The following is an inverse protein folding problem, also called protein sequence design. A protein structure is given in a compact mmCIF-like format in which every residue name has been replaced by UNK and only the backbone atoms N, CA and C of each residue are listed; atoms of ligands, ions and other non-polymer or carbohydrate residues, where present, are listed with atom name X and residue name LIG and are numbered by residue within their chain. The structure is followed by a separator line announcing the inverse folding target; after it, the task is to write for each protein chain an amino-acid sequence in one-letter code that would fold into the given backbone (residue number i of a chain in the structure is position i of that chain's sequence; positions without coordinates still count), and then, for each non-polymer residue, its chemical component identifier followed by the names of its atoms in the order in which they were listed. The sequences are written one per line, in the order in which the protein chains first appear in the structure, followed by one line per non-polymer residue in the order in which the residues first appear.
data_IF_777694636404
#
_entry.id   IF_777694636404
#
_cell.length_a   1.000
_cell.length_b   1.000
_cell.length_c   1.000
_cell.angle_alpha   90.00
_cell.angle_beta   90.00
_cell.angle_gamma   90.00
#
_symmetry.space_group_name_H-M   'P 1'
#
loop_
_entity.id
_entity.type
_entity.pdbx_description
1 polymer ?
#
# COMPACT_ATOMS: atom_id res chain seq x y z
N UNK A 1 -0.85 5.52 -11.25
CA UNK A 1 -2.13 4.63 -9.85
C UNK A 1 -2.39 3.14 -10.11
N UNK A 2 -2.50 2.04 -9.22
CA UNK A 2 -3.07 1.00 -9.46
C UNK A 2 -4.30 1.18 -9.56
N UNK A 3 -4.71 0.50 -11.14
CA UNK A 3 -6.08 0.16 -11.68
C UNK A 3 -6.40 -1.19 -11.14
N UNK A 4 -8.01 -1.48 -10.85
CA UNK A 4 -8.59 -2.76 -10.45
C UNK A 4 -7.21 -4.03 -11.83
N UNK A 5 -8.14 -3.55 -13.00
CA UNK A 5 -7.14 -4.29 -13.97
C UNK A 5 -5.98 -4.80 -13.97
N UNK A 6 -4.86 -3.86 -13.29
CA UNK A 6 -3.86 -4.07 -13.19
C UNK A 6 -3.45 -5.23 -11.97
N UNK A 7 -4.38 -4.62 -10.95
CA UNK A 7 -4.55 -5.79 -9.94
C UNK A 7 -4.94 -7.44 -10.13
N UNK A 8 -6.08 -7.32 -11.42
CA UNK A 8 -6.86 -8.36 -11.91
C UNK A 8 -5.63 -9.18 -12.45
N UNK A 9 -4.73 -8.59 -13.55
CA UNK A 9 -3.81 -8.97 -14.17
C UNK A 9 -2.87 -10.25 -13.20
N UNK A 10 -2.12 -8.84 -12.05
CA UNK A 10 -1.09 -10.02 -11.57
C UNK A 10 -1.47 -10.90 -10.66
N UNK A 11 -3.19 -10.99 -10.03
CA UNK A 11 -3.88 -11.85 -9.43
C UNK A 11 -3.97 -13.16 -10.22
N UNK A 12 -4.08 -13.07 -11.53
CA UNK A 12 -4.03 -14.11 -12.84
C UNK A 12 -2.79 -14.37 -13.00
N UNK A 13 -1.09 -13.64 -12.88
CA UNK A 13 -0.47 -14.19 -13.79
C UNK A 13 0.68 -14.56 -12.55
N UNK A 14 0.87 -13.89 -11.02
CA UNK A 14 1.33 -14.57 -10.36
C UNK A 14 0.88 -15.32 -9.12
N UNK A 15 0.80 -16.55 -9.63
CA UNK A 15 -0.08 -17.74 -8.78
C UNK A 15 0.66 -18.01 -7.64
N UNK A 16 1.76 -17.79 -7.29
CA UNK A 16 1.88 -17.67 -5.57
C UNK A 16 2.08 -16.75 -5.36
N UNK A 17 2.08 -15.72 -5.48
CA UNK A 17 1.77 -14.10 -4.70
C UNK A 17 -0.26 -13.79 -4.54
N UNK A 18 -0.87 -14.65 -5.91
CA UNK A 18 -1.80 -14.74 -5.73
C UNK A 18 -2.79 -15.40 -4.43
N UNK A 19 -2.04 -17.06 -4.10
CA UNK A 19 -2.10 -17.83 -2.98
C UNK A 19 -1.92 -17.52 -1.83
N UNK A 20 -0.48 -17.29 -1.59
CA UNK A 20 -0.35 -16.26 -0.38
C UNK A 20 -1.26 -14.99 -0.24
N UNK A 21 -1.48 -13.99 -0.62
CA UNK A 21 -2.00 -13.00 -0.73
C UNK A 21 -3.74 -13.56 -0.39
N UNK A 22 -4.35 -14.51 -0.83
CA UNK A 22 -5.43 -15.55 -0.60
C UNK A 22 -5.78 -16.00 0.93
N UNK A 23 -4.37 -16.58 1.14
CA UNK A 23 -4.15 -16.79 2.55
C UNK A 23 -4.40 -15.69 3.96
N UNK A 24 -3.32 -14.88 3.00
CA UNK A 24 -3.32 -13.62 3.82
C UNK A 24 -4.67 -12.75 4.00
N UNK A 25 -5.49 -12.82 3.43
CA UNK A 25 -7.10 -12.02 3.22
C UNK A 25 -7.94 -12.73 4.26
N UNK A 26 -7.89 -14.08 4.40
CA UNK A 26 -8.81 -14.69 5.58
C UNK A 26 -8.45 -14.15 6.56
N UNK A 27 -7.13 -13.39 7.04
CA UNK A 27 -7.24 -13.03 8.71
C UNK A 27 -7.64 -11.82 8.62
N UNK A 28 -7.93 -11.02 7.67
CA UNK A 28 -8.46 -9.77 7.70
C UNK A 28 -9.88 -9.06 7.29
N UNK A 29 -10.09 -8.76 7.82
CA UNK A 29 -11.79 -7.87 7.57
C UNK A 29 -11.42 -6.83 6.73
N UNK A 30 -12.36 -6.55 6.37
CA UNK A 30 -13.08 -4.71 5.54
C UNK A 30 -12.76 -3.66 6.85
N UNK A 31 -12.93 -3.62 7.74
CA UNK A 31 -12.83 -3.10 8.99
C UNK A 31 -11.47 -2.59 9.35
N UNK A 32 -10.65 -3.24 9.06
CA UNK A 32 -9.45 -3.37 9.45
C UNK A 32 -8.74 -2.00 8.90
N UNK A 33 -9.46 -2.15 7.55
CA UNK A 33 -8.69 -1.19 5.98
C UNK A 33 -9.34 0.32 5.89
N UNK A 34 -10.99 -0.16 6.03
CA UNK A 34 -12.01 1.30 6.22
C UNK A 34 -12.77 1.09 7.38
N UNK A 35 -13.21 2.34 7.66
CA UNK A 35 -14.28 2.88 8.57
C UNK A 35 -15.07 3.94 8.14
N UNK A 36 -16.12 3.96 7.93
CA UNK A 36 -17.58 5.00 6.89
C UNK A 36 -18.21 5.43 8.59
N UNK A 37 -19.10 6.45 7.89
CA UNK A 37 -20.00 6.92 8.82
C UNK A 37 -21.38 6.18 8.74
N UNK A 38 -22.08 6.67 9.22
CA UNK A 38 -23.67 5.66 9.12
C UNK A 38 -24.51 5.48 8.08
N UNK A 39 -24.36 7.15 7.74
CA UNK A 39 -25.08 7.24 6.07
C UNK A 39 -24.49 6.70 5.09
N UNK A 40 -22.79 6.63 4.89
CA UNK A 40 -22.30 6.35 4.36
C UNK A 40 -22.70 4.36 4.13
N UNK A 41 -22.56 3.83 5.37
CA UNK A 41 -22.65 2.62 5.60
C UNK A 41 -24.48 2.23 4.76
N UNK A 42 -25.31 3.60 4.84
CA UNK A 42 -27.09 3.23 4.88
C UNK A 42 -27.00 3.25 2.84
N UNK A 43 -26.11 4.14 2.93
CA UNK A 43 -25.83 4.35 1.11
C UNK A 43 -24.87 2.96 0.67
N UNK A 44 -24.13 2.43 1.09
CA UNK A 44 -23.41 1.80 0.57
C UNK A 44 -24.56 -0.11 0.46
N UNK A 45 -25.58 -0.04 1.42
CA UNK A 45 -26.06 -1.33 1.65
C UNK A 45 -27.16 -0.85 0.99
N UNK A 46 -27.44 -0.14 -0.24
CA UNK A 46 -28.29 0.01 -0.98
C UNK A 46 -29.97 0.90 -0.53
N UNK A 47 -30.09 1.24 0.99
CA UNK A 47 -30.75 2.34 1.36
C UNK A 47 -30.54 3.41 0.70
N UNK A 48 -31.50 4.29 -0.70
CA UNK A 48 -30.60 5.12 -1.48
C UNK A 48 -31.18 6.49 -1.08
N UNK A 49 -30.49 7.38 -0.51
CA UNK A 49 -30.55 8.69 0.06
C UNK A 49 -30.55 9.34 -1.57
N UNK A 50 -31.36 9.46 -2.07
CA UNK A 50 -31.57 10.86 -3.35
C UNK A 50 -30.54 12.05 -2.97
N UNK A 51 -29.40 12.54 -3.67
CA UNK A 51 -28.68 13.73 -3.56
C UNK A 51 -27.79 13.52 -3.01
N UNK A 52 -27.12 12.25 -2.87
CA UNK A 52 -25.12 12.39 -2.19
C UNK A 52 -24.33 12.43 -3.36
N UNK A 53 -24.02 13.66 -3.24
CA UNK A 53 -22.82 14.24 -3.89
C UNK A 53 -21.25 13.49 -3.02
N UNK A 54 -20.50 13.12 -4.23
CA UNK A 54 -18.90 12.61 -3.93
C UNK A 54 -18.50 12.55 -2.54
N UNK A 55 -18.29 11.19 -2.49
CA UNK A 55 -18.07 10.33 -1.08
C UNK A 55 -16.65 10.75 -1.10
N UNK A 56 -15.95 11.42 -0.70
CA UNK A 56 -14.64 11.38 -0.09
C UNK A 56 -13.73 10.76 0.78
N UNK A 57 -13.08 10.69 0.82
CA UNK A 57 -12.43 9.85 2.05
C UNK A 57 -11.45 10.52 3.07
N UNK A 58 -10.60 10.10 4.26
CA UNK A 58 -9.63 11.07 5.30
C UNK A 58 -8.56 9.46 5.73
N UNK A 59 -7.58 9.79 6.33
CA UNK A 59 -7.33 8.76 7.22
C UNK A 59 -7.19 8.88 8.92
N UNK A 60 -7.87 8.22 9.55
CA UNK A 60 -7.82 7.93 10.89
C UNK A 60 -6.34 7.69 11.28
N UNK A 61 -5.60 8.34 12.31
CA UNK A 61 -4.82 7.53 13.43
C UNK A 61 -5.52 7.17 14.31
N UNK A 62 -5.24 5.87 14.49
CA UNK A 62 -5.56 5.11 16.22
C UNK A 62 -5.71 5.75 17.29
N UNK A 63 -3.91 5.51 17.17
CA UNK A 63 -3.20 5.99 18.06
C UNK A 63 -2.98 7.25 18.22
N UNK A 64 -3.34 8.73 17.55
CA UNK A 64 -3.59 10.03 17.60
C UNK A 64 -5.06 10.14 18.32
N UNK A 65 -5.78 9.21 17.97
CA UNK A 65 -7.40 9.40 17.87
C UNK A 65 -8.02 10.40 16.85
N UNK A 66 -7.17 10.62 15.52
CA UNK A 66 -7.45 12.24 14.64
C UNK A 66 -7.35 11.49 13.21
N UNK A 67 -8.49 12.83 12.76
CA UNK A 67 -8.59 12.51 11.48
C UNK A 67 -7.89 13.57 10.23
N UNK A 68 -7.10 12.50 9.56
CA UNK A 68 -5.97 13.78 9.06
C UNK A 68 -6.34 13.58 7.08
N UNK A 69 -6.60 15.15 6.75
CA UNK A 69 -6.09 15.25 5.74
C UNK A 69 -5.01 16.74 5.32
N UNK A 70 -4.44 17.28 6.10
CA UNK A 70 -2.98 18.06 5.83
C UNK A 70 -1.85 16.87 6.25
N UNK A 71 -1.76 15.60 5.80
CA UNK A 71 -0.21 15.06 5.85
C UNK A 71 0.43 16.18 4.47
N UNK A 72 1.74 15.71 4.64
CA UNK A 72 2.38 16.07 3.62
C UNK A 72 2.50 15.93 2.17
N UNK A 73 3.46 16.38 1.16
CA UNK A 73 2.58 16.18 -0.29
C UNK A 73 2.75 14.72 -1.07
N UNK A 74 3.96 13.77 -0.28
CA UNK A 74 4.13 12.39 -0.68
C UNK A 74 2.78 11.35 -0.07
N UNK A 75 2.68 11.64 1.28
CA UNK A 75 1.93 10.56 2.03
C UNK A 75 0.51 10.95 1.53
N UNK A 76 0.04 12.73 1.33
CA UNK A 76 -1.53 12.81 0.89
C UNK A 76 -1.87 12.50 -0.72
N UNK A 77 -1.09 12.24 -1.33
CA UNK A 77 -0.62 11.41 -3.07
C UNK A 77 -0.73 10.01 -2.56
N UNK A 78 -0.09 9.52 -2.03
CA UNK A 78 -0.35 7.75 -1.82
C UNK A 78 -1.64 7.66 -0.81
N UNK A 79 -1.75 8.58 0.24
CA UNK A 79 -3.51 8.29 0.40
C UNK A 79 -4.32 8.34 -0.57
N UNK A 80 -4.47 9.13 -0.89
CA UNK A 80 -5.50 9.93 -2.36
C UNK A 80 -5.50 8.06 -3.20
N UNK A 81 -4.16 7.74 -3.35
CA UNK A 81 -4.01 6.55 -4.22
C UNK A 81 -4.62 5.72 -4.03
N UNK A 82 -4.50 4.82 -2.82
CA UNK A 82 -5.28 4.10 -1.48
C UNK A 82 -7.29 4.42 -1.38
N UNK A 83 -7.22 5.59 -1.42
CA UNK A 83 -8.73 6.25 -1.28
C UNK A 83 -9.41 5.99 -2.26
N UNK A 84 -8.75 6.09 -3.31
CA UNK A 84 -9.74 6.18 -4.92
C UNK A 84 -9.53 4.81 -5.01
N UNK A 85 -8.37 4.17 -4.98
CA UNK A 85 -8.31 2.62 -5.29
C UNK A 85 -9.38 1.49 -4.68
N UNK A 86 -9.82 2.04 -2.80
CA UNK A 86 -11.28 1.68 -2.35
C UNK A 86 -12.68 1.75 -2.93
N UNK A 87 -12.38 3.08 -3.00
CA UNK A 87 -13.53 3.61 -3.75
C UNK A 87 -14.22 3.14 -5.05
N UNK A 88 -13.12 2.65 -5.90
CA UNK A 88 -13.27 1.90 -6.73
C UNK A 88 -14.14 0.67 -6.55
N UNK A 89 -13.15 -0.02 -5.42
CA UNK A 89 -14.04 -1.43 -5.58
C UNK A 89 -15.09 -1.69 -4.71
N UNK A 90 -15.23 -0.69 -3.74
CA UNK A 90 -16.50 -0.13 -3.59
C UNK A 90 -17.96 0.23 -4.71
N UNK A 91 -17.83 0.85 -5.39
CA UNK A 91 -18.54 1.33 -6.67
C UNK A 91 -18.81 0.20 -7.33
N UNK A 92 -17.89 -0.47 -7.62
CA UNK A 92 -18.34 -1.92 -8.22
C UNK A 92 -18.24 -3.25 -7.47
N UNK A 93 -18.62 -3.29 -6.45
CA UNK A 93 -19.12 -4.21 -5.63
C UNK A 93 -18.47 -5.27 -5.39
N UNK A 94 -16.75 -4.75 -5.64
CA UNK A 94 -16.32 -6.01 -5.32
C UNK A 94 -16.47 -7.20 -4.23
N UNK A 95 -16.64 -8.46 -4.39
CA UNK A 95 -16.48 -9.42 -3.09
C UNK A 95 -15.91 -9.80 -2.79
N UNK A 96 -14.20 -9.79 -3.20
CA UNK A 96 -13.30 -9.75 -2.61
C UNK A 96 -12.29 -9.02 -2.02
N UNK A 97 -12.91 -7.21 -1.58
CA UNK A 97 -12.29 -6.07 -1.43
C UNK A 97 -11.21 -6.25 -0.61
N UNK A 98 -10.84 -7.56 0.89
CA UNK A 98 -9.97 -7.43 1.35
C UNK A 98 -8.79 -7.94 0.54
N UNK A 99 -8.85 -9.00 -0.43
CA UNK A 99 -7.81 -9.48 -1.34
C UNK A 99 -7.38 -8.59 -2.05
N UNK A 100 -8.19 -7.84 -2.60
CA UNK A 100 -7.90 -6.25 -3.82
C UNK A 100 -7.16 -5.33 -2.81
N UNK A 101 -7.47 -5.11 -1.63
CA UNK A 101 -6.46 -4.15 -0.79
C UNK A 101 -5.10 -4.80 -0.33
N UNK A 102 -5.20 -5.93 0.03
CA UNK A 102 -3.59 -6.52 0.13
C UNK A 102 -3.02 -6.64 -1.11
N UNK A 103 -3.62 -6.92 -2.54
CA UNK A 103 -2.72 -7.02 -3.35
C UNK A 103 -2.16 -5.38 -4.34
N UNK A 104 -3.12 -4.48 -3.78
CA UNK A 104 -2.34 -2.98 -3.92
C UNK A 104 -1.53 -2.60 -3.39
N UNK A 105 -1.68 -3.06 -1.70
CA UNK A 105 -0.56 -2.56 -0.70
C UNK A 105 0.80 -3.55 -1.02
N UNK A 106 0.69 -5.15 -1.11
CA UNK A 106 1.55 -5.79 -1.92
C UNK A 106 2.71 -5.31 -3.00
N UNK A 107 1.63 -4.95 -4.10
CA UNK A 107 2.16 -4.31 -5.76
C UNK A 107 3.02 -3.11 -5.44
N UNK A 108 2.38 -2.10 -4.07
CA UNK A 108 3.01 -0.80 -3.86
C UNK A 108 4.71 -0.93 -3.31
N UNK A 109 4.69 -1.98 -2.40
CA UNK A 109 5.62 -2.49 -0.94
C UNK A 109 6.75 -2.84 -2.25
N UNK A 110 5.95 -4.03 -3.78
CA UNK A 110 6.83 -4.76 -4.30
C UNK A 110 7.49 -3.43 -5.48
N UNK A 111 7.25 -2.52 -5.43
CA UNK A 111 7.56 -1.54 -6.51
C UNK A 111 8.49 -0.35 -5.55
N UNK A 112 8.13 0.17 -4.36
CA UNK A 112 9.24 0.58 -3.64
C UNK A 112 10.44 0.10 -3.73
N UNK A 113 10.51 -1.72 -3.19
CA UNK A 113 11.42 -2.43 -3.59
C UNK A 113 12.44 -2.28 -4.73
N UNK A 114 11.41 -2.70 -5.39
CA UNK A 114 12.45 -2.61 -6.96
C UNK A 114 12.98 -1.23 -7.77
N UNK A 115 12.26 -0.30 -6.96
CA UNK A 115 12.42 1.28 -7.48
C UNK A 115 13.84 1.43 -7.00
N UNK A 116 14.23 1.37 -5.33
CA UNK A 116 15.62 0.91 -4.59
C UNK A 116 16.75 0.06 -5.32
N UNK A 117 16.16 -1.05 -6.22
CA UNK A 117 17.56 -1.78 -6.64
C UNK A 117 18.06 -1.23 -8.37
N UNK A 118 17.13 -0.25 -8.37
CA UNK A 118 17.34 0.76 -9.96
C UNK A 118 17.59 2.04 -9.67
N UNK A 119 17.94 2.66 -8.57
CA UNK A 119 17.83 4.28 -8.83
C UNK A 119 19.22 4.86 -7.95
N UNK A 120 20.15 4.09 -7.83
CA UNK A 120 21.71 4.09 -7.07
C UNK A 120 22.26 3.91 -8.23
N UNK A 121 23.11 4.92 -8.03
CA UNK A 121 24.15 4.89 -8.74
C UNK A 121 25.68 3.61 -8.60
N UNK A 122 24.83 2.50 -8.00
CA UNK A 122 25.30 1.49 -7.70
C UNK A 122 24.22 0.28 -8.04
N UNK A 123 23.40 0.63 -7.96
CA UNK A 123 22.25 -0.28 -8.33
C UNK A 123 23.04 -1.87 -9.28
N UNK A 124 21.98 -2.94 -8.39
CA UNK A 124 22.68 -4.11 -9.02
C UNK A 124 21.67 -4.29 -10.52
N UNK A 125 20.88 -3.48 -10.44
CA UNK A 125 19.95 -3.46 -12.41
C UNK A 125 20.47 -1.97 -12.56
N UNK A 126 20.91 -2.11 -14.07
CA UNK A 126 20.94 -1.29 -15.23
C UNK A 126 19.69 -1.57 -16.05
N UNK A 127 18.50 -0.56 -16.21
CA UNK A 127 17.96 -0.59 -17.02
C UNK A 127 16.55 -2.08 -17.31
N UNK A 128 15.95 -2.19 -18.20
CA UNK A 128 14.53 -3.03 -17.70
C UNK A 128 14.80 -4.04 -18.17
N UNK A 129 15.76 -5.12 -17.72
CA UNK A 129 16.14 -6.55 -18.19
C UNK A 129 15.55 -7.18 -17.35
N UNK A 130 15.45 -8.72 -17.43
CA UNK A 130 14.96 -9.38 -16.60
C UNK A 130 15.46 -10.33 -15.86
N UNK A 131 16.93 -10.34 -16.40
CA UNK A 131 18.44 -11.04 -16.04
C UNK A 131 19.54 -10.20 -15.48
N UNK A 132 20.08 -10.49 -14.31
CA UNK A 132 21.27 -9.85 -14.04
C UNK A 132 22.48 -10.34 -15.13
N UNK A 133 22.83 -9.18 -15.63
CA UNK A 133 24.21 -9.02 -16.58
C UNK A 133 25.48 -9.55 -15.55
N UNK A 134 26.17 -9.80 -16.43
CA UNK A 134 28.10 -9.76 -15.70
C UNK A 134 28.75 -8.28 -14.71
N UNK A 135 27.97 -7.56 -14.96
CA UNK A 135 28.16 -5.56 -14.26
C UNK A 135 26.64 -5.91 -13.36
N UNK A 136 26.15 -6.30 -13.50
CA UNK A 136 24.81 -6.37 -12.44
C UNK A 136 25.40 -7.43 -11.09
N UNK A 137 25.58 -8.54 -11.50
CA UNK A 137 26.01 -9.01 -10.66
C UNK A 137 26.96 -8.55 -10.05
N UNK A 138 28.31 -8.06 -10.58
CA UNK A 138 29.46 -7.37 -9.72
C UNK A 138 29.02 -6.21 -8.45
N UNK A 139 27.90 -5.48 -9.69
CA UNK A 139 27.03 -4.38 -8.61
C UNK A 139 26.41 -4.79 -7.40
N UNK A 140 25.89 -5.48 -7.66
CA UNK A 140 25.13 -6.61 -6.18
C UNK A 140 25.69 -7.10 -5.26
N UNK A 141 27.09 -8.11 -5.84
CA UNK A 141 28.07 -7.94 -4.97
C UNK A 141 28.58 -6.60 -3.96
N UNK A 142 28.88 -5.59 -4.94
CA UNK A 142 29.23 -4.61 -4.51
C UNK A 142 28.14 -4.10 -3.23
N UNK A 143 27.09 -3.93 -3.64
CA UNK A 143 25.93 -3.57 -3.05
C UNK A 143 25.62 -4.32 -1.88
N UNK A 144 26.08 -5.52 -1.86
CA UNK A 144 26.30 -6.16 -0.32
C UNK A 144 27.00 -5.96 0.76
N UNK A 145 28.33 -5.75 -0.09
CA UNK A 145 29.66 -5.30 0.49
C UNK A 145 29.59 -3.81 1.14
N UNK A 146 29.00 -2.75 0.38
CA UNK A 146 28.36 -1.72 0.80
C UNK A 146 27.55 -0.92 1.73
N UNK A 147 26.63 -2.48 2.02
CA UNK A 147 25.46 -2.36 3.19
C UNK A 147 26.25 -2.35 4.01
N UNK A 148 27.44 -3.24 4.28
CA UNK A 148 27.87 -3.11 5.72
C UNK A 148 28.93 -2.15 6.01
N UNK A 149 28.71 -0.78 4.87
CA UNK A 149 29.37 0.54 5.62
C UNK A 149 28.34 1.52 5.87
N UNK A 150 27.91 2.29 4.68
CA UNK A 150 26.95 3.45 4.21
C UNK A 150 25.77 3.66 4.06
N UNK A 151 24.64 2.55 3.48
CA UNK A 151 23.47 2.53 2.91
C UNK A 151 22.92 1.38 3.92
N UNK A 152 23.00 1.49 5.18
CA UNK A 152 22.26 0.74 5.52
C UNK A 152 20.96 0.90 6.08
N UNK A 153 20.04 0.34 5.15
CA UNK A 153 18.49 1.03 5.38
C UNK A 153 17.53 -0.16 4.29
N UNK A 154 17.73 -0.31 3.79
CA UNK A 154 16.40 -0.75 2.97
C UNK A 154 16.75 -2.30 2.11
N UNK A 155 17.66 -3.26 1.67
CA UNK A 155 17.30 -3.81 1.36
C UNK A 155 18.22 -5.38 2.55
N UNK A 156 17.26 -6.10 2.50
CA UNK A 156 17.39 -7.38 3.39
C UNK A 156 18.43 -8.22 2.45
N UNK A 157 18.85 -9.07 2.87
CA UNK A 157 19.77 -10.43 2.02
C UNK A 157 19.11 -11.21 1.67
N UNK A 158 18.44 -11.09 -0.06
CA UNK A 158 17.52 -11.78 -0.70
C UNK A 158 18.39 -12.39 -1.50
N UNK A 159 17.50 -13.69 -2.24
CA UNK A 159 18.65 -14.22 -3.67
C UNK A 159 18.22 -13.85 -4.73
N UNK A 160 19.67 -13.96 -5.28
CA UNK A 160 19.21 -13.02 -6.82
C UNK A 160 18.12 -13.45 -7.46
N UNK A 161 17.46 -14.62 -8.04
CA UNK A 161 16.66 -15.23 -7.89
C UNK A 161 15.12 -14.47 -7.64
N UNK A 162 15.21 -13.75 -6.18
CA UNK A 162 14.02 -13.50 -5.70
C UNK A 162 13.77 -12.08 -6.24
N UNK A 163 15.40 -11.49 -5.94
CA UNK A 163 15.70 -9.80 -7.00
C UNK A 163 14.89 -10.07 -7.80
N UNK A 164 15.69 -10.68 -9.16
CA UNK A 164 14.86 -10.90 -10.49
C UNK A 164 13.21 -10.96 -10.76
N UNK A 165 12.74 -12.13 -9.48
CA UNK A 165 11.31 -12.36 -9.42
C UNK A 165 10.31 -11.16 -9.04
N UNK A 166 11.23 -10.43 -8.67
CA UNK A 166 10.66 -8.81 -7.90
C UNK A 166 10.63 -7.97 -9.16
N UNK A 167 11.94 -7.83 -9.33
CA UNK A 167 11.94 -7.01 -10.61
C UNK A 167 10.94 -6.80 -11.96
N UNK A 168 11.24 -8.33 -12.59
CA UNK A 168 10.20 -8.81 -13.39
C UNK A 168 8.41 -8.66 -12.97
N UNK A 169 8.09 -8.28 -11.77
CA UNK A 169 6.92 -8.54 -11.52
C UNK A 169 7.00 -6.37 -11.30
N UNK A 170 7.70 -5.54 -10.55
CA UNK A 170 7.71 -4.48 -11.00
C UNK A 170 7.68 -3.77 -12.44
N UNK A 171 8.62 -4.43 -13.47
CA UNK A 171 8.46 -3.78 -14.60
C UNK A 171 7.34 -4.32 -15.47
N UNK A 172 6.44 -5.10 -15.37
CA UNK A 172 5.36 -5.37 -15.58
C UNK A 172 4.09 -4.57 -15.37
N UNK A 173 3.89 -4.90 -13.83
CA UNK A 173 2.76 -4.04 -13.22
C UNK A 173 2.98 -2.69 -12.32
N UNK A 174 4.33 -2.46 -12.48
CA UNK A 174 4.84 -1.46 -11.44
C UNK A 174 5.51 0.09 -11.94
N UNK A 175 6.00 -0.18 -13.35
CA UNK A 175 7.04 0.68 -13.87
C UNK A 175 5.76 2.04 -14.36
N UNK A 176 6.32 3.17 -13.32
CA UNK A 176 5.69 4.68 -14.03
C UNK A 176 6.96 5.50 -13.99
N UNK A 177 7.24 6.56 -14.58
CA UNK A 177 8.78 7.21 -14.94
C UNK A 177 8.97 8.31 -13.87
N UNK A 178 10.41 7.88 -13.84
CA UNK A 178 11.86 7.89 -12.79
C UNK A 178 11.49 9.45 -12.08
N UNK A 179 10.44 10.17 -12.52
CA UNK A 179 10.03 10.97 -11.41
C UNK A 179 9.04 11.16 -9.67
N UNK A 180 9.15 9.80 -9.37
CA UNK A 180 8.32 9.35 -8.00
C UNK A 180 9.00 8.53 -7.28
N UNK A 181 9.48 9.26 -6.14
CA UNK A 181 10.81 8.49 -5.20
C UNK A 181 9.82 7.56 -4.30
N UNK A 182 8.67 7.86 -4.11
CA UNK A 182 7.69 6.74 -2.90
C UNK A 182 6.69 6.23 -3.42
N UNK A 183 6.04 4.99 -2.93
CA UNK A 183 4.73 3.86 -3.85
C UNK A 183 4.44 3.76 -3.14
N UNK A 184 5.00 3.15 -1.79
CA UNK A 184 3.96 2.14 -0.70
C UNK A 184 4.02 3.34 0.45
N UNK A 185 2.32 3.30 0.72
CA UNK A 185 1.49 4.11 2.07
C UNK A 185 2.23 3.72 2.98
N UNK A 186 2.50 2.06 3.06
CA UNK A 186 2.73 1.35 4.50
C UNK A 186 4.02 2.03 4.74
N UNK A 187 4.83 1.78 3.74
CA UNK A 187 6.22 2.10 4.72
C UNK A 187 6.54 3.31 4.50
N UNK A 188 5.77 4.12 3.85
CA UNK A 188 5.89 5.72 4.01
C UNK A 188 5.21 6.40 5.69
N UNK A 189 4.30 5.41 6.04
CA UNK A 189 3.98 5.37 7.30
C UNK A 189 4.51 5.11 8.47
N UNK A 190 4.80 4.07 8.03
CA UNK A 190 5.49 3.54 9.32
C UNK A 190 7.17 3.72 9.41
N UNK A 191 7.41 4.35 8.24
CA UNK A 191 8.68 5.28 8.48
C UNK A 191 9.75 3.97 8.46
N UNK A 192 9.45 2.63 7.70
CA UNK A 192 9.83 1.50 7.93
C UNK A 192 11.62 1.88 7.08
N UNK A 193 12.44 2.07 8.35
CA UNK A 193 13.62 2.07 7.64
C UNK A 193 14.75 1.23 7.80
N UNK A 194 14.56 0.03 8.19
CA UNK A 194 15.29 -1.06 8.98
C UNK A 194 14.64 -2.22 8.86
N UNK A 195 15.51 -3.12 7.67
CA UNK A 195 15.02 -4.80 8.20
C UNK A 195 16.52 -5.47 8.35
N UNK A 196 17.11 -5.82 9.50
CA UNK A 196 18.10 -6.53 9.87
C UNK A 196 17.31 -8.25 10.40
N UNK A 197 17.82 -8.91 9.58
CA UNK A 197 17.05 -10.08 10.01
C UNK A 197 17.78 -11.43 8.96
N UNK A 198 18.30 -12.33 9.41
CA UNK A 198 18.89 -13.99 8.35
C UNK A 198 17.53 -14.77 8.74
N UNK A 199 16.96 -14.29 7.30
CA UNK A 199 15.83 -15.52 6.75
C UNK A 199 14.58 -14.03 6.11
N UNK A 200 14.99 -13.14 5.45
CA UNK A 200 14.29 -12.12 5.04
C UNK A 200 13.14 -12.73 4.09
N UNK A 201 11.72 -12.85 4.13
CA UNK A 201 11.03 -13.05 3.09
C UNK A 201 10.25 -11.88 2.99
N UNK A 202 9.45 -11.45 1.33
CA UNK A 202 8.97 -9.91 1.28
C UNK A 202 7.63 -10.19 1.99
N UNK A 203 7.02 -11.83 1.56
CA UNK A 203 5.95 -11.82 2.13
C UNK A 203 5.69 -11.77 3.88
N UNK A 204 6.34 -12.75 4.59
CA UNK A 204 6.85 -12.15 6.07
C UNK A 204 6.63 -10.76 6.58
N UNK A 205 7.28 -9.89 5.32
CA UNK A 205 7.88 -8.95 5.82
C UNK A 205 6.31 -7.89 5.49
N UNK A 206 4.99 -8.07 4.71
CA UNK A 206 4.72 -7.45 4.02
C UNK A 206 3.44 -7.76 5.15
N UNK A 207 3.27 -9.15 5.48
CA UNK A 207 2.50 -9.22 6.96
C UNK A 207 2.43 -8.20 7.79
N UNK A 208 4.08 -8.46 8.69
CA UNK A 208 4.57 -7.85 9.51
C UNK A 208 3.75 -6.22 9.47
N UNK A 209 4.41 -5.74 8.47
CA UNK A 209 3.75 -4.24 8.28
C UNK A 209 2.44 -4.20 8.14
N UNK A 210 1.99 -4.96 7.15
CA UNK A 210 0.37 -4.74 6.69
C UNK A 210 -0.84 -5.12 8.87
N UNK A 211 0.44 -5.73 9.31
CA UNK A 211 -0.49 -5.93 11.12
C UNK A 211 0.03 -4.48 11.28
N UNK A 212 0.52 -3.66 10.93
CA UNK A 212 1.47 -2.47 12.04
C UNK A 212 0.64 -1.26 11.37
N UNK A 213 0.65 -1.63 10.06
CA UNK A 213 -0.56 -0.47 9.39
C UNK A 213 -1.93 -0.69 10.00
N UNK A 214 -2.98 -1.98 10.11
CA UNK A 214 -4.17 -1.65 10.57
C UNK A 214 -3.98 -1.04 11.77
N UNK A 215 -3.25 -1.92 12.75
CA UNK A 215 -2.95 -1.43 14.12
C UNK A 215 -3.41 -0.15 14.54
N UNK A 216 -2.01 0.39 13.38
CA UNK A 216 -2.05 2.40 13.79
C UNK A 216 -3.33 2.69 12.52
N UNK A 217 -3.75 2.78 11.74
CA UNK A 217 -4.20 3.83 10.52
C UNK A 217 -5.60 2.77 9.78
N UNK A 218 -6.22 3.56 9.57
CA UNK A 218 -7.98 3.02 8.71
C UNK A 218 -7.93 4.66 7.56
N UNK A 219 -8.20 4.02 6.63
CA UNK A 219 -9.35 4.67 6.00
C UNK A 219 -10.57 5.29 6.12
N UNK A 220 -11.29 6.73 5.85
CA UNK A 220 -12.98 6.92 6.60
C UNK A 220 -13.23 7.30 5.14
N UNK A 221 -14.51 6.86 4.90
CA UNK A 221 -15.23 7.68 4.05
C UNK A 221 -16.33 8.12 4.54
N UNK A 222 -16.35 9.32 3.93
CA UNK A 222 -17.71 10.38 4.38
C UNK A 222 -17.94 11.27 3.38
N UNK A 223 -19.34 11.77 3.92
CA UNK A 223 -19.65 12.48 2.30
C UNK A 223 -20.42 13.73 2.54
N UNK A 224 -19.97 15.23 1.61
CA UNK A 224 -20.79 16.50 0.95
C UNK A 224 -20.08 17.20 1.57
N UNK A 225 -19.33 16.84 3.24
CA UNK A 225 -19.35 17.61 4.32
C UNK A 225 -17.97 17.00 4.91
N UNK A 226 -16.34 17.17 4.34
CA UNK A 226 -15.49 18.17 5.21
C UNK A 226 -15.75 19.40 5.68
N UNK A 227 -16.97 19.73 5.44
CA UNK A 227 -17.22 21.20 4.90
C UNK A 227 -16.83 22.07 6.28
N UNK A 228 -16.40 22.18 7.31
CA UNK A 228 -15.15 22.45 7.56
C UNK A 228 -14.28 21.43 8.85
N UNK A 229 -13.34 20.96 8.57
CA UNK A 229 -11.95 20.84 9.67
C UNK A 229 -12.52 21.30 11.25
N UNK A 230 -13.20 20.42 11.67
CA UNK A 230 -12.64 20.00 12.99
C UNK A 230 -13.00 20.83 14.31
N UNK A 231 -14.21 21.44 14.50
CA UNK A 231 -14.14 22.32 15.81
C UNK A 231 -14.17 20.56 16.63
N UNK A 232 -13.30 21.31 17.64
CA UNK A 232 -13.05 19.32 18.27
C UNK A 232 -14.03 18.52 19.01
N UNK A 233 -15.22 19.23 19.07
CA UNK A 233 -16.41 18.58 19.85
C UNK A 233 -17.31 18.20 18.44
N UNK A 234 -17.03 18.35 16.87
CA UNK A 234 -17.63 17.70 16.01
C UNK A 234 -16.59 16.74 15.30
N UNK A 235 -15.35 16.58 15.57
CA UNK A 235 -14.40 16.08 15.66
C UNK A 235 -14.78 14.93 15.79
N UNK A 236 -14.69 14.76 17.97
CA UNK A 236 -15.10 13.53 18.72
C UNK A 236 -16.40 13.23 18.17
N UNK A 237 -17.15 13.42 18.04
CA UNK A 237 -18.71 13.76 17.71
C UNK A 237 -18.72 12.54 15.98
N UNK A 238 -17.94 12.91 14.81
CA UNK A 238 -17.17 12.27 13.61
C UNK A 238 -16.68 10.75 13.91
N UNK A 239 -15.50 10.75 14.80
CA UNK A 239 -14.98 9.45 15.39
C UNK A 239 -15.57 8.72 16.05
N UNK A 240 -17.25 9.17 16.83
CA UNK A 240 -17.39 8.09 17.58
C UNK A 240 -18.68 8.02 17.01
N UNK A 241 -19.27 8.50 15.58
CA UNK A 241 -20.56 8.01 14.75
C UNK A 241 -19.76 6.73 13.96
N UNK A 242 -18.02 6.94 13.18
CA UNK A 242 -17.92 5.63 13.04
C UNK A 242 -18.13 4.67 12.87
N UNK A 243 -18.45 3.69 11.74
CA UNK A 243 -18.86 2.13 11.95
C UNK A 243 -18.08 1.29 11.48
N UNK A 244 -17.90 0.21 11.45
CA UNK A 244 -17.54 -1.00 10.59
C UNK A 244 -18.60 -1.32 9.78
N UNK A 245 -18.01 -1.31 8.66
CA UNK A 245 -18.33 -1.88 7.48
C UNK A 245 -18.14 -3.49 7.56
N UNK A 246 -18.99 -4.26 8.28
CA UNK A 246 -19.70 -5.87 7.61
C UNK A 246 -20.06 -6.18 6.60
#
# INVERSE_FOLDING_TARGET
MYRKEMINEFLANEKEECDFLKRAAKKYNLNEFVMVDKNIKSILSGKMIDGCEDINGCMFDYREKDLRLNVDSVELRLANQYLGFIKQLLEEKEKDIVLYILAFHYLAMIKQFAYQLVVSNKAPFWGCDSDFNTSGKSNYKLYQELCIGKFGGMIPFLSEACIAKYNNIFYKYGFDSHSTKHFSLIEYMLKHENMYGDGFSLCNEFVYMLNSFCFQFKAIYTTEKMWPYMFKANKDYIINSLIFLY
#
